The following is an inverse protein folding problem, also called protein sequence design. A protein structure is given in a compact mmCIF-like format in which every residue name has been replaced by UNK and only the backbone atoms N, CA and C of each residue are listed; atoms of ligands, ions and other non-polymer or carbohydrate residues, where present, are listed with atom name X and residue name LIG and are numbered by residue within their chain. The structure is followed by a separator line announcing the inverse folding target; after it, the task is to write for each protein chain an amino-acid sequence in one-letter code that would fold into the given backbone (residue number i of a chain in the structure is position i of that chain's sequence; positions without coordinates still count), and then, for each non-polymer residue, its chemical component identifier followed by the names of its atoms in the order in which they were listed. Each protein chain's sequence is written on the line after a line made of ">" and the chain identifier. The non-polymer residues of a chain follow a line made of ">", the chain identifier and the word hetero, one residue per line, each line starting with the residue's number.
data_IF_727713846690
#
_entry.id   IF_727713846690
#
_cell.length_a   1.000
_cell.length_b   1.000
_cell.length_c   1.000
_cell.angle_alpha   90.00
_cell.angle_beta   90.00
_cell.angle_gamma   90.00
#
_symmetry.space_group_name_H-M   'P 1'
#
loop_
_entity.id
_entity.type
_entity.pdbx_description
1 polymer ?
#
# COMPACT_ATOMS: atom_id res chain seq x y z
N UNK A 1 16.63 6.37 14.97
CA UNK A 1 15.67 4.81 14.13
C UNK A 1 14.15 5.14 14.65
N UNK A 2 13.39 5.29 13.42
CA UNK A 2 11.90 4.88 13.84
C UNK A 2 11.20 3.65 14.04
N UNK A 3 10.51 3.60 14.95
CA UNK A 3 9.86 2.33 14.98
C UNK A 3 8.83 2.29 14.24
N UNK A 4 7.87 1.06 14.26
CA UNK A 4 6.43 0.94 13.34
C UNK A 4 5.52 1.30 14.38
N UNK A 5 6.39 1.42 15.77
CA UNK A 5 5.39 2.22 16.75
C UNK A 5 5.07 3.34 16.39
N UNK A 6 5.76 4.38 16.07
CA UNK A 6 5.39 5.58 15.67
C UNK A 6 4.68 5.93 14.91
N UNK A 7 4.28 4.92 13.99
CA UNK A 7 3.23 5.27 12.63
C UNK A 7 2.09 4.32 13.08
N UNK A 8 2.01 3.48 14.13
CA UNK A 8 0.29 2.98 14.60
C UNK A 8 -0.25 3.87 15.26
N UNK A 9 -1.12 4.67 14.65
CA UNK A 9 -2.37 5.73 15.14
C UNK A 9 -2.98 4.44 16.59
N UNK A 10 -2.94 4.57 17.79
CA UNK A 10 -3.75 3.51 18.53
C UNK A 10 -5.07 3.96 18.17
N UNK A 11 -5.57 2.07 18.31
CA UNK A 11 -7.27 2.48 17.66
C UNK A 11 -7.82 3.07 18.81
N UNK A 12 -8.20 4.70 18.50
CA UNK A 12 -9.06 5.18 19.48
C UNK A 12 -10.49 4.90 20.04
N UNK A 13 -10.88 3.80 19.21
CA UNK A 13 -12.23 3.21 19.97
C UNK A 13 -12.86 1.99 19.60
N UNK A 14 -12.43 0.52 20.30
CA UNK A 14 -13.33 -0.41 19.71
C UNK A 14 -14.52 -0.44 19.25
N UNK A 15 -14.11 -0.45 17.74
CA UNK A 15 -14.95 0.11 16.52
C UNK A 15 -16.00 -1.59 16.70
N UNK A 16 -17.01 -1.43 15.26
CA UNK A 16 -16.92 -2.41 15.00
C UNK A 16 -16.16 -3.10 14.27
N UNK A 17 -16.26 -4.84 14.80
CA UNK A 17 -15.36 -5.52 13.45
C UNK A 17 -16.40 -5.88 12.82
N UNK A 18 -15.67 -6.40 11.31
CA UNK A 18 -16.19 -6.41 9.74
C UNK A 18 -17.30 -7.68 10.18
N UNK A 19 -17.19 -8.36 11.38
CA UNK A 19 -17.63 -9.75 11.65
C UNK A 19 -19.08 -9.69 12.08
N UNK A 20 -19.35 -8.24 12.73
CA UNK A 20 -20.31 -7.50 13.19
C UNK A 20 -21.63 -6.66 12.36
N UNK A 21 -20.71 -6.86 11.31
CA UNK A 21 -21.59 -6.13 10.03
C UNK A 21 -22.00 -7.46 9.65
N UNK A 22 -23.66 -7.47 9.37
CA UNK A 22 -25.08 -8.32 9.20
C UNK A 22 -25.54 -7.45 7.97
N UNK A 23 -25.32 -8.02 6.70
CA UNK A 23 -26.62 -7.28 5.39
C UNK A 23 -27.21 -8.23 5.00
N UNK A 24 -28.27 -7.85 4.51
CA UNK A 24 -29.79 -8.87 3.89
C UNK A 24 -28.89 -9.22 2.49
N UNK A 25 -29.51 -10.13 1.91
CA UNK A 25 -29.55 -10.07 0.27
C UNK A 25 -30.20 -8.92 -0.37
N UNK A 26 -30.63 -8.37 -0.18
CA UNK A 26 -31.19 -6.92 -0.86
C UNK A 26 -30.15 -6.10 -0.64
N UNK A 27 -29.41 -6.08 0.24
CA UNK A 27 -28.48 -5.06 0.52
C UNK A 27 -26.67 -4.95 -0.31
N UNK A 28 -26.75 -6.42 0.12
CA UNK A 28 -25.59 -7.29 -0.89
C UNK A 28 -25.84 -6.22 -2.23
N UNK A 29 -27.46 -6.61 -2.71
CA UNK A 29 -27.42 -6.51 -4.34
C UNK A 29 -27.22 -4.47 -4.23
N UNK A 30 -26.89 -3.82 -3.34
CA UNK A 30 -27.12 -2.65 -3.79
C UNK A 30 -25.62 -1.64 -4.11
N UNK A 31 -25.51 -0.63 -4.47
CA UNK A 31 -24.62 0.02 -5.10
C UNK A 31 -24.13 1.26 -4.02
N UNK A 32 -23.05 1.18 -3.57
CA UNK A 32 -22.84 2.52 -2.59
C UNK A 32 -21.89 3.38 -3.78
N UNK A 33 -21.89 4.37 -3.07
CA UNK A 33 -21.46 5.65 -3.91
C UNK A 33 -20.22 5.86 -2.95
N UNK A 34 -18.81 5.70 -3.18
CA UNK A 34 -17.84 5.73 -2.27
C UNK A 34 -17.06 7.25 -2.70
N UNK A 35 -17.22 7.69 -3.72
CA UNK A 35 -16.52 9.06 -4.07
C UNK A 35 -16.26 10.05 -3.40
N UNK A 36 -17.61 10.05 -2.46
CA UNK A 36 -16.89 11.33 -1.16
C UNK A 36 -16.69 11.10 -0.53
N UNK A 37 -16.31 9.81 0.22
CA UNK A 37 -15.23 9.31 0.80
C UNK A 37 -14.16 8.86 0.99
N UNK A 38 -13.95 9.07 -0.27
CA UNK A 38 -12.54 8.97 -1.15
C UNK A 38 -11.61 10.06 -0.70
N UNK A 39 -10.30 9.70 -1.26
CA UNK A 39 -9.28 10.88 -1.17
C UNK A 39 -9.42 11.57 -2.41
N UNK A 40 -9.72 12.48 -3.15
CA UNK A 40 -9.71 12.57 -4.33
C UNK A 40 -8.30 13.16 -4.56
N UNK A 41 -7.31 13.25 -3.94
CA UNK A 41 -6.08 13.41 -4.75
C UNK A 41 -5.08 13.05 -3.74
N UNK A 42 -4.98 11.39 -3.94
CA UNK A 42 -3.43 10.48 -3.29
C UNK A 42 -2.46 11.10 -3.93
N UNK A 43 -1.66 10.80 -3.26
CA UNK A 43 -0.03 11.11 -3.62
C UNK A 43 0.41 9.54 -4.25
N UNK A 44 0.96 9.75 -6.04
CA UNK A 44 0.93 9.02 -7.15
C UNK A 44 2.30 9.20 -7.26
N UNK A 45 3.58 8.22 -7.73
CA UNK A 45 4.49 8.32 -8.25
C UNK A 45 4.61 7.44 -9.83
N UNK A 46 5.43 8.14 -10.67
CA UNK A 46 5.56 7.17 -11.80
C UNK A 46 6.57 5.99 -11.18
N UNK A 47 6.89 4.91 -12.36
CA UNK A 47 7.29 3.37 -11.37
C UNK A 47 9.05 3.70 -11.76
N UNK A 48 9.45 4.55 -12.43
CA UNK A 48 10.62 5.14 -13.03
C UNK A 48 11.29 5.77 -11.67
N UNK A 49 10.36 6.40 -10.94
CA UNK A 49 11.24 7.29 -9.39
C UNK A 49 11.86 6.53 -8.72
N UNK A 50 13.19 7.07 -8.33
CA UNK A 50 13.88 6.28 -7.60
C UNK A 50 13.06 6.02 -6.23
N UNK A 51 13.98 4.63 -5.45
CA UNK A 51 13.52 3.89 -4.16
C UNK A 51 13.66 5.27 -2.87
N UNK A 52 15.21 6.49 -3.41
CA UNK A 52 15.26 7.04 -2.37
C UNK A 52 14.46 8.09 -2.21
N UNK A 53 14.01 8.68 -3.65
CA UNK A 53 13.15 9.64 -3.98
C UNK A 53 11.54 9.15 -2.81
N UNK A 54 10.95 8.09 -3.08
CA UNK A 54 9.67 7.45 -2.26
C UNK A 54 10.03 7.41 -0.85
N UNK A 55 11.10 6.96 -0.44
CA UNK A 55 11.88 7.07 0.64
C UNK A 55 11.67 8.40 1.29
N UNK A 56 12.02 9.25 0.91
CA UNK A 56 11.92 11.23 1.25
C UNK A 56 10.82 11.63 0.97
N UNK A 57 9.95 11.03 0.29
CA UNK A 57 8.59 11.72 0.34
C UNK A 57 7.72 10.90 1.62
N UNK A 58 7.85 9.36 1.72
CA UNK A 58 6.99 9.00 2.76
C UNK A 58 7.42 9.70 4.35
N UNK A 59 8.76 10.07 4.22
CA UNK A 59 9.28 10.84 5.94
C UNK A 59 8.85 11.68 5.87
N UNK A 60 8.92 12.51 5.01
CA UNK A 60 8.42 14.53 4.86
C UNK A 60 7.30 14.49 4.89
N UNK A 61 6.48 13.61 4.31
CA UNK A 61 5.11 14.16 4.19
C UNK A 61 4.26 12.84 5.41
N UNK A 62 4.71 12.23 6.28
CA UNK A 62 4.25 11.20 6.88
C UNK A 62 3.07 10.47 5.74
N UNK A 63 3.50 9.80 5.09
CA UNK A 63 2.57 8.76 4.22
C UNK A 63 2.32 7.42 4.71
N UNK A 64 1.36 6.95 5.11
CA UNK A 64 1.06 5.36 5.19
C UNK A 64 0.91 4.96 3.43
N UNK A 65 0.83 4.85 2.63
CA UNK A 65 0.35 4.07 1.55
C UNK A 65 1.09 5.10 0.06
N UNK A 66 1.76 4.74 -1.16
CA UNK A 66 1.80 5.90 -1.88
C UNK A 66 1.41 4.85 -3.27
N UNK A 67 0.58 5.55 -4.48
CA UNK A 67 0.40 4.29 -5.73
C UNK A 67 1.51 4.65 -6.31
N UNK A 68 1.80 3.78 -7.29
CA UNK A 68 2.37 3.51 -8.30
C UNK A 68 1.93 3.35 -9.71
N UNK A 69 2.09 4.49 -10.39
CA UNK A 69 1.19 4.81 -11.90
C UNK A 69 2.34 5.32 -12.81
N UNK A 70 2.74 4.17 -14.04
CA UNK A 70 3.46 4.44 -14.95
C UNK A 70 2.82 5.61 -16.33
N UNK A 71 1.39 4.99 -16.32
CA UNK A 71 0.69 6.19 -17.42
C UNK A 71 -0.58 6.49 -16.64
N UNK A 72 -0.94 7.73 -16.79
CA UNK A 72 -2.00 8.55 -16.59
C UNK A 72 -3.38 7.39 -16.65
N UNK A 73 -3.86 6.70 -15.52
CA UNK A 73 -4.84 5.61 -15.55
C UNK A 73 -5.20 4.58 -15.15
N UNK A 74 -3.80 3.95 -14.91
CA UNK A 74 -3.58 2.57 -14.71
C UNK A 74 -2.65 2.62 -13.17
N UNK A 75 -2.95 2.27 -11.98
CA UNK A 75 -2.87 1.23 -11.14
C UNK A 75 -1.92 0.49 -11.42
N UNK A 76 -0.28 0.24 -10.86
CA UNK A 76 0.40 -0.67 -11.38
C UNK A 76 0.70 -1.12 -9.66
N UNK A 77 0.76 -0.76 -8.59
CA UNK A 77 0.70 -0.97 -6.94
C UNK A 77 0.81 -0.55 -6.26
N UNK A 78 0.78 -0.66 -4.69
CA UNK A 78 0.90 -0.11 -3.74
C UNK A 78 2.72 0.33 -3.07
N UNK A 79 2.59 1.30 -2.61
CA UNK A 79 4.07 0.94 -1.98
C UNK A 79 3.35 1.24 -0.29
N UNK A 80 3.68 0.78 0.61
CA UNK A 80 3.58 0.89 2.15
C UNK A 80 5.21 1.60 2.77
N UNK A 81 4.63 1.80 3.82
CA UNK A 81 5.77 1.82 5.21
C UNK A 81 6.74 0.44 5.27
N UNK A 82 5.52 -0.58 5.16
CA UNK A 82 6.10 -1.97 5.72
C UNK A 82 7.28 -2.28 4.37
N UNK A 83 7.07 -2.37 3.12
CA UNK A 83 7.56 -2.01 1.91
C UNK A 83 8.89 -1.53 2.16
N UNK A 84 9.07 -0.19 2.72
CA UNK A 84 10.67 0.30 2.85
C UNK A 84 11.21 -0.06 4.25
N UNK A 85 10.37 -0.38 5.39
CA UNK A 85 10.80 -0.96 6.30
C UNK A 85 11.32 -2.73 6.46
N UNK A 86 12.31 -2.64 6.02
CA UNK A 86 12.84 -4.12 5.88
C UNK A 86 13.22 -4.47 7.18
N UNK A 87 12.39 -5.48 8.22
CA UNK A 87 12.72 -5.43 9.30
C UNK A 87 14.13 -6.52 9.43
N UNK A 88 14.83 -5.58 10.33
CA UNK A 88 16.29 -6.51 10.50
C UNK A 88 16.20 -7.76 11.35
N UNK A 89 15.87 -8.74 10.64
CA UNK A 89 16.21 -10.17 11.15
C UNK A 89 17.69 -10.58 10.60
N UNK A 90 18.35 -9.66 11.45
CA UNK A 90 19.63 -10.65 11.99
C UNK A 90 21.12 -10.61 11.33
N UNK A 91 20.96 -10.17 9.77
CA UNK A 91 22.17 -9.67 8.79
C UNK A 91 22.40 -8.50 8.03
N UNK A 92 23.32 -7.82 8.04
CA UNK A 92 23.57 -6.40 7.61
C UNK A 92 23.32 -6.14 6.87
N UNK A 93 22.34 -4.97 6.31
CA UNK A 93 22.47 -4.29 4.56
C UNK A 93 21.49 -3.13 4.77
N UNK A 94 22.09 -1.99 5.49
CA UNK A 94 21.92 -0.92 5.60
C UNK A 94 22.12 -0.54 4.05
N UNK A 95 22.43 -1.16 3.22
CA UNK A 95 22.68 -0.69 2.21
C UNK A 95 22.65 -1.89 0.84
N UNK A 96 21.41 -1.39 0.22
CA UNK A 96 21.58 -0.71 -1.05
C UNK A 96 20.30 -0.64 -1.17
N UNK A 97 19.37 0.78 -0.62
CA UNK A 97 18.28 1.54 -1.66
C UNK A 97 19.47 2.59 -2.28
N UNK A 98 20.01 2.43 -2.93
CA UNK A 98 20.88 3.30 -3.69
C UNK A 98 20.60 3.27 -5.19
N UNK A 99 20.31 1.85 -5.51
CA UNK A 99 19.83 1.93 -7.23
C UNK A 99 18.47 0.85 -7.44
N UNK A 100 17.68 1.07 -6.53
CA UNK A 100 16.46 -0.19 -7.12
C UNK A 100 15.48 1.06 -7.32
N UNK A 101 14.94 0.95 -8.75
CA UNK A 101 13.98 1.03 -9.19
C UNK A 101 13.21 1.08 -8.67
N UNK A 102 11.47 1.89 -8.14
CA UNK A 102 10.79 1.40 -8.34
C UNK A 102 9.82 0.03 -8.43
N UNK A 103 10.17 -0.18 -9.45
CA UNK A 103 9.91 -1.16 -10.10
C UNK A 103 10.40 -2.57 -9.69
N UNK A 104 11.05 -2.38 -9.41
CA UNK A 104 11.88 -3.58 -8.31
C UNK A 104 10.96 -4.04 -7.10
N UNK A 105 10.63 -3.08 -6.59
CA UNK A 105 9.92 -3.51 -5.13
C UNK A 105 9.24 -3.84 -5.47
N UNK A 106 8.19 -3.23 -6.51
CA UNK A 106 6.64 -4.25 -7.32
C UNK A 106 6.88 -5.53 -7.39
N UNK A 107 7.91 -5.95 -8.23
CA UNK A 107 8.02 -7.43 -8.44
C UNK A 107 8.01 -8.19 -6.84
N UNK A 108 8.72 -7.61 -5.72
CA UNK A 108 8.49 -8.40 -4.46
C UNK A 108 7.51 -8.03 -4.11
N UNK A 109 6.60 -7.20 -3.52
CA UNK A 109 5.79 -7.20 -2.61
C UNK A 109 4.71 -8.02 -3.40
N UNK A 110 4.63 -8.03 -4.64
CA UNK A 110 2.99 -8.32 -5.25
C UNK A 110 2.86 -9.19 -6.08
N UNK A 111 4.31 -10.10 -5.98
CA UNK A 111 4.37 -11.51 -6.77
C UNK A 111 3.23 -12.67 -6.08
N UNK A 112 2.93 -12.09 -4.45
CA UNK A 112 2.44 -12.98 -3.69
C UNK A 112 0.97 -13.04 -3.55
N UNK A 113 0.09 -11.68 -4.17
CA UNK A 113 -1.08 -10.91 -4.14
C UNK A 113 -2.14 -11.12 -5.29
N UNK A 114 -1.20 -10.91 -6.41
CA UNK A 114 -1.73 -10.97 -7.86
C UNK A 114 -1.57 -11.72 -8.56
N UNK A 115 -1.19 -12.83 -8.23
CA UNK A 115 -0.36 -14.36 -8.80
C UNK A 115 -1.99 -15.10 -8.33
N UNK A 116 -2.38 -14.99 -7.20
CA UNK A 116 -3.66 -15.69 -6.88
C UNK A 116 -4.67 -14.82 -7.25
N UNK A 117 -4.84 -13.75 -7.34
CA UNK A 117 -6.17 -13.15 -8.04
C UNK A 117 -6.52 -13.31 -9.46
N UNK A 118 -5.05 -13.23 -10.43
CA UNK A 118 -5.37 -13.64 -11.60
C UNK A 118 -5.95 -15.58 -11.99
N UNK A 119 -5.73 -16.21 -10.85
CA UNK A 119 -5.89 -17.52 -10.68
C UNK A 119 -7.69 -17.74 -10.86
N UNK A 120 -8.50 -16.62 -10.51
CA UNK A 120 -9.61 -16.72 -9.51
C UNK A 120 -10.60 -16.10 -10.47
N UNK A 121 -10.13 -15.61 -11.73
CA UNK A 121 -10.98 -15.11 -12.78
C UNK A 121 -10.70 -16.09 -13.79
N UNK A 122 -10.48 -16.85 -14.20
CA UNK A 122 -11.06 -17.98 -15.07
C UNK A 122 -12.00 -19.16 -14.75
N UNK A 123 -12.33 -19.54 -13.50
CA UNK A 123 -13.58 -20.42 -13.35
C UNK A 123 -14.59 -19.64 -13.40
#
# INVERSE_FOLDING_TARGET
>A
RHNFSDFVKPASSKGKSIDDIHLTDEELGLYLDLAPFLNPSPYIVPEDMSLAKVYNLFRQLGLRHIFVVPRPSRVVGLITRKDLLLEEDGNTATTELQSTSVRSILSTSCKLSFSLLRRNAQN
#
